data_IF_329236343292
#
_entry.id   IF_329236343292
#
_cell.length_a   1.000
_cell.length_b   1.000
_cell.length_c   1.000
_cell.angle_alpha   90.00
_cell.angle_beta   90.00
_cell.angle_gamma   90.00
#
_symmetry.space_group_name_H-M   'P 1'
#
loop_
_entity.id
_entity.type
_entity.pdbx_description
1 polymer ?
#
# COMPACT_ATOMS: atom_id res chain seq x y z
N UNK A 1 8.80 14.01 -34.28
CA UNK A 1 8.97 12.10 -34.75
C UNK A 1 8.67 11.72 -33.70
N UNK A 2 7.90 11.51 -32.63
CA UNK A 2 7.53 10.71 -32.09
C UNK A 2 6.03 10.41 -31.93
N UNK A 3 5.23 10.17 -32.97
CA UNK A 3 4.00 10.28 -33.26
C UNK A 3 3.67 8.73 -33.71
N UNK A 4 4.89 8.25 -34.63
CA UNK A 4 4.60 6.83 -36.00
C UNK A 4 4.35 5.63 -34.92
N UNK A 5 4.96 5.37 -34.29
CA UNK A 5 5.39 3.81 -33.44
C UNK A 5 4.60 3.25 -32.14
N UNK A 6 3.63 4.14 -31.42
CA UNK A 6 2.95 4.47 -30.45
C UNK A 6 3.66 4.39 -29.15
N UNK A 7 5.10 4.44 -28.75
CA UNK A 7 5.92 4.38 -28.11
C UNK A 7 6.06 5.85 -27.63
N UNK A 8 5.89 5.45 -25.76
CA UNK A 8 5.86 6.60 -25.13
C UNK A 8 7.15 7.37 -25.34
N UNK A 9 7.50 8.89 -24.63
CA UNK A 9 8.88 9.77 -25.25
C UNK A 9 9.96 8.81 -24.40
N UNK A 10 9.74 8.08 -23.30
CA UNK A 10 10.25 7.32 -22.18
C UNK A 10 11.06 6.50 -22.77
N UNK A 11 10.36 5.40 -23.59
CA UNK A 11 10.73 4.23 -24.36
C UNK A 11 11.39 4.33 -25.53
N UNK A 12 11.24 5.81 -26.05
CA UNK A 12 11.99 5.97 -27.18
C UNK A 12 13.18 6.69 -27.06
N UNK A 13 13.36 7.20 -25.53
CA UNK A 13 14.53 7.80 -25.23
C UNK A 13 15.65 6.34 -25.16
N UNK A 14 14.74 5.73 -24.21
CA UNK A 14 15.61 4.07 -23.85
C UNK A 14 15.91 3.09 -24.67
N UNK A 15 15.60 3.00 -25.90
CA UNK A 15 15.71 2.77 -27.10
C UNK A 15 16.76 3.14 -27.82
N UNK A 16 16.91 4.63 -28.17
CA UNK A 16 18.03 5.41 -28.09
C UNK A 16 19.21 5.35 -27.58
N UNK A 17 19.45 5.31 -26.46
CA UNK A 17 20.25 5.16 -25.27
C UNK A 17 21.06 3.82 -24.86
N UNK A 18 19.97 2.99 -25.15
CA UNK A 18 20.85 1.70 -24.69
C UNK A 18 20.37 0.22 -26.03
N UNK A 19 19.37 0.67 -26.92
CA UNK A 19 19.39 -0.16 -28.21
C UNK A 19 20.19 -0.17 -29.06
N UNK A 20 20.10 1.32 -29.38
CA UNK A 20 21.56 1.80 -30.62
C UNK A 20 22.67 1.18 -29.78
N UNK A 21 23.61 1.59 -28.63
CA UNK A 21 24.98 0.88 -28.28
C UNK A 21 24.73 -0.59 -28.18
N UNK A 22 23.94 -1.21 -27.73
CA UNK A 22 23.79 -2.85 -27.74
C UNK A 22 23.68 -3.19 -30.02
N UNK A 23 23.10 -2.61 -30.23
CA UNK A 23 23.07 -3.26 -31.54
C UNK A 23 24.76 -3.08 -32.18
N UNK A 24 25.57 -2.09 -31.76
CA UNK A 24 26.34 -1.55 -32.16
C UNK A 24 27.66 -2.37 -31.49
N UNK A 25 27.22 -2.65 -30.17
CA UNK A 25 27.88 -3.98 -29.55
C UNK A 25 27.97 -4.97 -30.04
N UNK A 26 26.82 -5.79 -30.29
CA UNK A 26 26.42 -6.97 -31.31
C UNK A 26 27.11 -7.31 -32.43
N UNK A 27 27.61 -6.03 -33.21
CA UNK A 27 28.28 -6.49 -34.65
C UNK A 27 29.80 -6.55 -34.20
N UNK A 28 30.64 -6.47 -32.77
CA UNK A 28 31.69 -6.58 -32.80
C UNK A 28 31.55 -8.09 -31.66
N UNK A 29 31.00 -8.91 -32.03
CA UNK A 29 30.62 -10.39 -31.54
C UNK A 29 31.52 -11.40 -31.43
N UNK A 30 32.25 -11.19 -33.12
CA UNK A 30 33.25 -12.18 -33.32
C UNK A 30 34.82 -11.62 -32.93
N UNK A 31 34.81 -10.57 -32.35
CA UNK A 31 36.10 -10.19 -31.79
C UNK A 31 35.77 -9.97 -30.66
N UNK A 32 36.23 -10.66 -29.91
CA UNK A 32 36.37 -10.71 -28.67
C UNK A 32 36.74 -9.78 -27.51
N UNK A 33 37.84 -9.24 -27.52
CA UNK A 33 38.56 -7.72 -26.73
C UNK A 33 37.99 -6.81 -27.28
N UNK A 34 37.14 -6.41 -28.42
CA UNK A 34 36.10 -5.45 -28.81
C UNK A 34 34.85 -5.52 -28.47
N UNK A 35 34.23 -6.79 -28.02
CA UNK A 35 32.94 -7.09 -27.60
C UNK A 35 33.35 -6.66 -26.13
N UNK A 36 34.28 -7.59 -25.24
CA UNK A 36 34.26 -6.94 -24.09
C UNK A 36 34.24 -5.44 -23.91
N UNK A 37 35.32 -4.41 -24.42
CA UNK A 37 35.20 -2.99 -24.19
C UNK A 37 34.17 -2.49 -24.38
N UNK A 38 33.02 -2.71 -25.68
CA UNK A 38 31.92 -2.20 -25.81
C UNK A 38 30.71 -2.43 -24.84
N UNK A 39 30.80 -3.68 -24.51
CA UNK A 39 29.84 -3.79 -23.08
C UNK A 39 30.25 -3.38 -21.89
N UNK A 40 31.72 -3.20 -21.54
CA UNK A 40 32.19 -2.80 -20.51
C UNK A 40 31.71 -0.81 -20.74
N UNK A 41 32.09 -0.34 -22.12
CA UNK A 41 31.48 0.72 -21.95
C UNK A 41 29.97 1.17 -21.45
N UNK A 42 29.56 0.13 -22.26
CA UNK A 42 27.52 0.29 -22.06
C UNK A 42 27.95 -0.03 -20.15
N UNK A 43 28.38 -0.74 -19.27
CA UNK A 43 28.09 -0.83 -18.14
C UNK A 43 28.67 0.69 -17.09
N UNK A 44 29.86 0.57 -17.78
CA UNK A 44 30.25 2.27 -17.41
C UNK A 44 29.53 3.66 -17.53
N UNK A 45 28.75 3.72 -19.07
CA UNK A 45 27.82 4.65 -19.16
C UNK A 45 26.97 4.86 -18.35
N UNK A 46 26.15 3.02 -17.97
CA UNK A 46 25.10 3.17 -17.56
C UNK A 46 25.15 3.17 -15.93
N UNK A 47 26.27 3.04 -15.32
CA UNK A 47 26.73 3.33 -13.98
C UNK A 47 27.04 4.99 -13.61
N UNK A 48 27.56 5.21 -14.52
CA UNK A 48 27.50 6.80 -14.53
C UNK A 48 26.30 7.65 -14.59
N UNK A 49 25.52 7.44 -15.58
CA UNK A 49 24.27 7.54 -15.39
C UNK A 49 23.65 7.48 -14.07
N UNK A 50 23.37 6.38 -13.82
CA UNK A 50 22.53 6.42 -12.29
C UNK A 50 23.60 7.10 -11.31
N UNK A 51 24.53 7.98 -11.40
CA UNK A 51 25.09 8.26 -10.24
C UNK A 51 24.74 10.12 -10.38
N UNK A 52 24.42 10.24 -11.92
CA UNK A 52 24.17 11.76 -11.69
C UNK A 52 22.12 11.57 -11.78
N UNK A 53 21.53 10.68 -11.30
CA UNK A 53 19.99 10.66 -11.09
C UNK A 53 19.66 11.66 -10.19
N UNK A 54 19.79 12.73 -10.10
CA UNK A 54 19.32 13.59 -8.74
C UNK A 54 18.13 13.34 -8.19
N UNK A 55 17.02 12.45 -8.97
CA UNK A 55 15.75 12.02 -8.15
C UNK A 55 15.66 11.01 -7.57
N UNK A 56 17.04 10.11 -7.12
CA UNK A 56 17.17 9.02 -6.05
C UNK A 56 17.51 10.10 -4.57
N UNK A 57 16.88 10.25 -3.65
CA UNK A 57 17.28 11.29 -2.63
C UNK A 57 18.05 9.84 -1.54
N UNK A 58 17.55 8.80 -1.44
CA UNK A 58 18.30 7.73 -1.11
C UNK A 58 18.42 6.11 -1.10
N UNK A 59 19.67 5.44 -1.15
CA UNK A 59 19.15 4.46 -1.34
C UNK A 59 19.87 3.37 -0.87
N UNK A 60 19.51 2.32 -0.19
CA UNK A 60 20.35 1.13 0.29
C UNK A 60 19.58 -0.10 -0.05
N UNK A 61 20.62 -1.48 -0.08
CA UNK A 61 20.12 -2.59 -0.11
C UNK A 61 20.23 -3.47 1.35
N UNK A 62 18.89 -3.81 1.26
CA UNK A 62 18.42 -4.98 2.49
C UNK A 62 19.00 -6.34 2.03
N UNK A 63 18.54 -7.42 3.19
CA UNK A 63 18.00 -9.05 2.68
C UNK A 63 17.10 -9.21 1.49
N UNK A 64 16.09 -8.32 1.62
CA UNK A 64 14.86 -7.94 0.78
C UNK A 64 14.89 -7.21 -0.93
N UNK A 65 16.16 -6.81 -0.77
CA UNK A 65 16.84 -6.22 -2.27
C UNK A 65 17.28 -4.68 -1.89
N UNK A 66 16.83 -4.12 -3.00
CA UNK A 66 17.08 -2.43 -2.83
C UNK A 66 15.90 -1.21 -2.81
N UNK A 67 16.32 -1.18 -1.69
CA UNK A 67 15.18 0.31 -1.47
C UNK A 67 15.87 1.66 -1.78
N UNK A 68 14.81 2.23 -2.97
CA UNK A 68 15.35 3.86 -3.00
C UNK A 68 14.22 4.47 -2.57
N UNK A 69 14.63 6.07 -1.98
CA UNK A 69 14.03 6.91 -1.60
C UNK A 69 13.57 7.78 -2.76
N UNK A 70 12.64 8.46 -3.99
CA UNK A 70 12.82 9.14 -4.84
C UNK A 70 11.84 10.13 -4.75
N UNK A 71 12.24 10.92 -5.24
CA UNK A 71 11.51 12.89 -5.40
C UNK A 71 11.34 13.08 -6.76
N UNK A 72 10.02 12.98 -6.98
CA UNK A 72 9.61 13.13 -8.56
C UNK A 72 8.44 14.98 -8.03
N UNK A 73 7.85 15.39 -9.33
CA UNK A 73 7.58 16.99 -8.80
C UNK A 73 6.82 17.17 -7.62
N UNK A 74 6.31 16.59 -7.45
CA UNK A 74 4.85 16.67 -6.08
C UNK A 74 4.78 15.18 -4.97
N UNK A 75 5.53 14.61 -5.38
CA UNK A 75 5.90 13.22 -4.12
C UNK A 75 7.10 12.89 -3.92
N UNK A 76 7.70 12.39 -3.24
CA UNK A 76 8.51 11.18 -2.64
C UNK A 76 7.75 10.08 -2.64
N UNK A 77 8.06 8.91 -3.17
CA UNK A 77 8.32 7.39 -3.08
C UNK A 77 9.26 6.93 -2.70
N UNK A 78 8.51 6.13 -2.16
CA UNK A 78 9.86 4.74 -1.94
C UNK A 78 9.19 3.09 -2.66
N UNK A 79 10.40 3.05 -3.49
CA UNK A 79 10.82 1.83 -4.46
C UNK A 79 11.66 0.61 -4.18
N UNK A 80 10.70 -0.40 -4.31
CA UNK A 80 11.71 -1.71 -3.95
C UNK A 80 11.42 -2.63 -5.26
N UNK A 81 12.66 -2.30 -6.21
CA UNK A 81 12.50 -2.94 -7.54
C UNK A 81 11.70 -1.95 -8.24
N UNK A 82 10.52 -2.78 -9.16
CA UNK A 82 9.18 -2.51 -9.89
C UNK A 82 7.82 -1.70 -8.99
N UNK A 83 8.15 -2.23 -7.79
CA UNK A 83 6.89 -2.22 -6.80
C UNK A 83 7.19 -1.12 -6.09
N UNK A 84 6.00 -0.06 -5.84
CA UNK A 84 5.59 1.17 -5.35
C UNK A 84 5.34 0.93 -3.46
N UNK A 85 5.63 0.94 -2.47
CA UNK A 85 5.80 1.42 -1.31
C UNK A 85 4.82 2.00 -0.52
N UNK A 86 4.67 3.37 -1.49
CA UNK A 86 3.86 4.19 -0.91
C UNK A 86 4.60 5.80 -1.42
N UNK A 87 3.69 6.49 -1.32
CA UNK A 87 4.10 7.80 -1.18
C UNK A 87 3.49 8.89 -0.32
N UNK A 88 4.41 10.57 -0.40
CA UNK A 88 3.85 11.39 0.16
C UNK A 88 4.05 12.44 -0.40
N UNK A 89 3.18 13.52 -0.39
CA UNK A 89 3.57 14.64 -0.88
C UNK A 89 4.61 15.58 -0.32
N UNK A 90 5.29 15.99 -1.12
CA UNK A 90 6.40 17.00 -0.82
C UNK A 90 6.03 18.32 0.06
N UNK A 91 5.03 19.06 -0.57
CA UNK A 91 4.36 19.48 0.12
C UNK A 91 3.88 19.70 1.66
N UNK A 92 4.32 20.47 2.14
CA UNK A 92 3.72 20.50 3.73
C UNK A 92 2.40 20.02 4.48
N UNK A 93 1.75 20.62 3.25
CA UNK A 93 -0.42 20.95 3.38
C UNK A 93 -0.58 19.38 3.34
N UNK A 94 0.05 18.81 2.56
CA UNK A 94 -0.21 16.75 2.18
C UNK A 94 0.04 16.02 2.80
N UNK A 95 1.46 16.30 3.87
CA UNK A 95 1.82 15.05 4.65
C UNK A 95 1.00 14.16 5.56
N UNK A 96 -0.09 14.79 5.52
CA UNK A 96 -1.15 14.07 6.72
C UNK A 96 -1.93 13.29 5.54
N UNK A 97 -2.04 13.55 4.62
CA UNK A 97 -2.97 12.59 3.36
C UNK A 97 -2.77 10.96 3.15
N UNK A 98 -3.12 10.09 3.18
CA UNK A 98 -2.59 9.07 2.35
C UNK A 98 -2.49 8.94 1.54
N UNK A 99 -1.79 8.06 0.88
CA UNK A 99 -2.03 8.00 -0.82
C UNK A 99 -1.62 6.69 -1.34
N UNK A 100 -1.73 6.49 -2.57
CA UNK A 100 -1.46 5.16 -2.89
C UNK A 100 -2.72 4.10 -3.29
N UNK A 101 -2.63 3.32 -2.52
CA UNK A 101 -3.84 1.79 -2.28
C UNK A 101 -4.03 2.30 -1.05
N UNK A 102 -3.51 3.27 -0.18
CA UNK A 102 -4.02 4.02 0.78
C UNK A 102 -4.88 4.82 1.34
N UNK A 103 -5.29 5.39 -0.02
CA UNK A 103 -5.85 6.70 -0.04
C UNK A 103 -7.72 6.65 0.59
N UNK A 104 -8.22 7.49 1.12
CA UNK A 104 -8.97 7.49 2.25
C UNK A 104 -10.49 6.99 1.47
N UNK A 105 -10.58 7.88 -0.14
CA UNK A 105 -11.80 7.00 -0.83
C UNK A 105 -11.29 5.79 -1.22
N UNK A 106 -10.28 5.17 -1.12
CA UNK A 106 -10.09 3.49 -1.49
C UNK A 106 -10.85 2.79 -0.74
N UNK A 107 -10.80 1.61 -0.79
CA UNK A 107 -11.08 0.25 0.21
C UNK A 107 -10.66 0.44 1.90
N UNK A 108 -9.12 0.42 1.86
CA UNK A 108 -8.93 1.03 3.44
C UNK A 108 -9.13 1.99 3.67
N UNK A 109 -9.44 3.01 3.07
CA UNK A 109 -10.05 4.36 3.84
C UNK A 109 -11.62 3.90 4.39
N UNK A 110 -12.23 3.25 3.40
CA UNK A 110 -13.87 3.10 4.35
C UNK A 110 -13.72 1.85 5.29
N UNK A 111 -12.64 1.08 5.33
CA UNK A 111 -12.43 0.24 6.54
C UNK A 111 -12.30 0.81 7.52
N UNK A 112 -11.16 1.87 7.42
CA UNK A 112 -10.62 2.67 8.92
C UNK A 112 -12.01 4.21 9.09
N UNK A 113 -12.58 4.42 7.74
CA UNK A 113 -13.53 5.52 8.53
C UNK A 113 -15.03 4.59 9.29
N UNK A 114 -15.05 3.67 8.82
CA UNK A 114 -16.25 2.70 9.80
C UNK A 114 -16.27 1.92 11.01
N UNK A 115 -14.52 1.71 11.40
CA UNK A 115 -14.09 0.93 12.01
C UNK A 115 -12.94 1.63 12.86
N UNK A 116 -12.58 2.49 12.55
CA UNK A 116 -11.56 3.38 13.49
C UNK A 116 -11.81 4.26 14.14
N UNK A 117 -13.04 4.04 14.86
CA UNK A 117 -14.07 5.52 15.61
C UNK A 117 -14.16 4.91 17.10
N UNK A 118 -14.16 6.02 17.70
CA UNK A 118 -13.80 5.86 19.47
C UNK A 118 -14.73 4.95 19.77
N UNK A 119 -15.05 4.90 21.24
CA UNK A 119 -16.04 3.84 21.56
C UNK A 119 -16.69 5.17 22.56
N UNK A 120 -17.85 4.96 22.94
CA UNK A 120 -18.57 5.31 24.03
C UNK A 120 -17.64 6.30 25.31
N UNK A 121 -16.44 5.73 25.62
CA UNK A 121 -15.24 6.54 26.63
C UNK A 121 -14.48 7.19 25.52
N UNK A 122 -14.50 7.77 24.33
CA UNK A 122 -13.86 8.44 23.53
C UNK A 122 -12.56 7.45 23.45
N UNK A 123 -12.34 6.31 23.88
CA UNK A 123 -11.26 5.47 23.29
C UNK A 123 -11.03 5.26 22.05
N UNK A 124 -10.34 5.23 20.72
CA UNK A 124 -10.18 4.81 19.77
C UNK A 124 -9.38 3.10 19.82
N UNK A 125 -9.82 2.24 19.17
CA UNK A 125 -9.54 0.64 19.04
C UNK A 125 -8.02 0.16 18.86
N UNK A 126 -7.18 0.02 19.45
CA UNK A 126 -6.05 -0.61 18.73
C UNK A 126 -5.99 -1.12 17.00
N UNK A 127 -4.61 -1.20 16.87
CA UNK A 127 -4.61 -1.47 15.38
C UNK A 127 -3.51 -1.70 15.01
N UNK A 128 -3.56 -3.17 14.11
CA UNK A 128 -1.81 -3.74 14.09
C UNK A 128 -1.90 -3.62 12.33
N UNK A 129 -0.71 -2.98 12.29
CA UNK A 129 -0.36 -3.05 10.46
C UNK A 129 1.13 -3.59 9.75
N UNK A 130 0.69 -5.32 9.59
CA UNK A 130 1.92 -5.96 8.98
C UNK A 130 2.27 -5.43 7.91
N UNK A 131 3.52 -4.76 7.63
CA UNK A 131 4.16 -3.92 6.31
C UNK A 131 4.17 -2.70 6.84
N UNK A 132 4.81 -1.77 7.12
CA UNK A 132 5.53 -0.47 7.28
C UNK A 132 5.34 0.43 5.94
N UNK A 133 6.14 0.15 5.15
CA UNK A 133 6.29 0.96 3.94
C UNK A 133 6.64 2.10 4.24
N UNK A 134 6.07 3.15 3.83
CA UNK A 134 6.39 4.52 4.33
C UNK A 134 5.90 5.10 5.18
N UNK A 135 4.80 4.56 6.22
CA UNK A 135 4.50 4.70 7.54
C UNK A 135 3.22 5.17 6.98
N UNK A 136 2.10 5.09 5.87
CA UNK A 136 1.15 5.71 5.46
C UNK A 136 0.09 5.67 6.42
N UNK A 137 -0.07 4.13 6.93
CA UNK A 137 -0.88 3.55 7.92
C UNK A 137 -1.29 4.61 9.25
N UNK A 138 0.03 5.10 9.37
CA UNK A 138 0.07 5.74 10.74
C UNK A 138 -0.54 7.40 10.18
N UNK A 139 -1.05 7.87 9.15
CA UNK A 139 -2.10 8.85 9.07
C UNK A 139 -3.16 8.86 9.75
N UNK A 140 -4.23 7.40 9.43
CA UNK A 140 -5.04 7.27 10.27
C UNK A 140 -5.07 6.77 11.37
N UNK A 141 -3.84 7.12 12.55
CA UNK A 141 -3.99 6.95 13.92
C UNK A 141 -4.70 8.66 14.61
N UNK A 142 -5.21 7.86 15.87
CA UNK A 142 -6.16 9.14 16.48
C UNK A 142 -5.27 9.46 17.76
N UNK A 143 -5.60 10.79 17.92
CA UNK A 143 -5.07 10.75 19.67
C UNK A 143 -5.52 10.20 20.84
N UNK A 144 -4.37 9.48 21.45
CA UNK A 144 -4.27 8.65 22.18
C UNK A 144 -4.75 7.13 22.13
N UNK A 145 -4.84 6.96 20.70
CA UNK A 145 -4.83 5.76 20.12
C UNK A 145 -3.44 4.36 20.27
N UNK A 146 -3.06 3.30 20.47
CA UNK A 146 -2.12 2.27 20.38
C UNK A 146 -2.26 1.99 18.58
N UNK A 147 -1.39 2.16 18.16
CA UNK A 147 -1.32 1.50 16.73
C UNK A 147 0.18 0.46 16.71
N UNK A 148 0.57 -0.75 16.18
CA UNK A 148 1.60 -1.42 16.13
C UNK A 148 1.48 -2.01 14.41
N UNK A 149 3.16 -1.29 14.06
CA UNK A 149 3.53 -1.82 13.13
C UNK A 149 4.83 -3.03 13.28
N UNK A 150 4.34 -4.14 12.30
CA UNK A 150 4.73 -4.99 12.04
C UNK A 150 5.95 -5.18 10.76
N UNK A 151 7.16 -5.13 10.59
CA UNK A 151 8.28 -5.14 9.53
C UNK A 151 9.34 -5.89 9.68
N UNK A 152 9.72 -6.59 8.98
CA UNK A 152 10.96 -7.40 8.64
C UNK A 152 11.89 -6.69 8.41
N UNK A 153 12.23 -5.56 7.92
CA UNK A 153 13.04 -5.13 7.31
C UNK A 153 13.51 -4.07 7.99
N UNK A 154 14.76 -3.60 8.56
CA UNK A 154 15.83 -2.79 9.37
C UNK A 154 15.64 -1.56 8.58
N UNK A 155 16.26 -1.40 7.17
CA UNK A 155 16.00 -0.28 6.37
C UNK A 155 15.16 0.18 6.77
N UNK A 156 13.39 -0.10 5.93
CA UNK A 156 12.41 0.54 6.36
C UNK A 156 12.01 1.34 7.63
N UNK A 157 12.34 0.87 8.52
CA UNK A 157 12.33 1.09 9.92
C UNK A 157 13.58 2.25 9.80
N UNK A 158 14.77 2.17 9.55
CA UNK A 158 15.51 3.50 9.59
C UNK A 158 15.18 4.66 8.19
N UNK A 159 14.27 4.07 7.09
CA UNK A 159 13.53 5.06 6.23
C UNK A 159 12.54 5.36 6.67
N UNK A 160 11.38 5.14 7.67
CA UNK A 160 10.23 5.70 7.59
C UNK A 160 9.57 5.57 9.35
N UNK A 161 10.53 5.34 10.40
CA UNK A 161 9.94 5.34 11.64
C UNK A 161 11.21 5.90 12.37
N UNK A 162 12.01 5.59 12.24
CA UNK A 162 13.47 6.28 13.22
C UNK A 162 13.77 7.78 13.06
N UNK A 163 13.10 8.43 11.54
CA UNK A 163 13.45 9.70 11.51
C UNK A 163 12.01 9.88 10.55
N UNK A 164 12.20 11.47 10.48
CA UNK A 164 11.14 12.04 9.68
C UNK A 164 11.57 12.47 8.52
N UNK A 165 13.22 12.23 8.24
CA UNK A 165 13.87 12.84 6.69
C UNK A 165 13.72 12.42 5.08
N UNK A 166 12.54 11.32 5.83
CA UNK A 166 12.10 10.88 4.32
C UNK A 166 11.13 10.60 4.80
N UNK A 167 10.01 10.27 5.50
CA UNK A 167 8.35 10.32 5.45
C UNK A 167 8.12 10.77 7.15
N UNK A 168 6.94 11.44 6.84
CA UNK A 168 6.59 12.40 8.28
C UNK A 168 5.48 11.22 8.81
N UNK A 169 4.72 10.73 8.31
CA UNK A 169 3.55 9.73 8.78
C UNK A 169 3.30 9.25 9.90
N UNK A 170 4.55 9.05 10.10
CA UNK A 170 4.91 8.27 12.19
C UNK A 170 4.98 9.02 13.05
N UNK A 171 5.78 10.12 12.63
CA UNK A 171 6.19 11.12 13.47
C UNK A 171 4.81 12.20 13.45
N UNK A 172 4.41 12.18 12.45
CA UNK A 172 2.43 13.26 12.63
C UNK A 172 1.74 12.65 13.47
N UNK A 173 1.96 11.27 13.67
CA UNK A 173 0.80 10.57 14.23
C UNK A 173 1.07 10.85 15.69
N UNK A 174 2.53 10.75 15.92
CA UNK A 174 3.18 11.16 17.47
C UNK A 174 2.57 12.25 17.96
N UNK A 175 3.14 13.36 17.08
CA UNK A 175 2.38 14.77 17.54
C UNK A 175 1.08 14.80 17.76
N UNK A 176 0.00 14.31 16.71
CA UNK A 176 -1.05 14.81 17.14
C UNK A 176 -1.55 13.63 18.39
N UNK A 177 -0.27 12.68 18.98
CA UNK A 177 -1.01 11.98 20.46
C UNK A 177 -0.97 10.85 20.27
N UNK A 178 -0.77 10.21 18.90
CA UNK A 178 -1.15 8.83 19.46
C UNK A 178 0.24 7.98 19.38
N UNK A 179 0.04 6.83 20.09
CA UNK A 179 1.38 6.27 21.10
C UNK A 179 1.45 4.86 19.64
N UNK A 180 2.44 5.22 18.76
CA UNK A 180 2.97 4.12 17.32
C UNK A 180 3.95 3.39 17.89
N UNK A 181 4.01 2.38 17.97
CA UNK A 181 5.27 0.99 18.21
C UNK A 181 5.20 0.24 16.48
N UNK A 182 6.55 -0.26 16.54
CA UNK A 182 7.31 -1.01 15.35
C UNK A 182 7.76 -2.06 16.28
N UNK A 183 7.46 -3.24 15.95
CA UNK A 183 7.79 -4.88 16.51
C UNK A 183 8.95 -5.13 15.01
N UNK A 184 9.76 -4.82 14.95
CA UNK A 184 11.09 -5.47 14.01
C UNK A 184 10.96 -7.34 14.11
N UNK A 185 11.13 -7.65 13.03
CA UNK A 185 11.19 -9.02 12.67
C UNK A 185 10.30 -10.02 11.18
N UNK A 186 9.92 -10.81 11.26
CA UNK A 186 8.90 -11.56 10.52
C UNK A 186 7.52 -11.39 11.47
N UNK A 187 6.39 -10.91 10.42
CA UNK A 187 5.27 -10.24 11.32
C UNK A 187 4.61 -11.21 12.32
N UNK A 188 4.35 -12.56 11.62
CA UNK A 188 3.65 -13.72 11.96
C UNK A 188 4.31 -14.38 12.87
N UNK A 189 5.80 -14.80 13.25
CA UNK A 189 6.34 -15.19 14.54
C UNK A 189 6.06 -14.33 15.31
N UNK A 190 6.38 -12.53 15.25
CA UNK A 190 6.55 -11.63 15.83
C UNK A 190 5.05 -11.57 17.13
N UNK A 191 4.11 -11.39 16.29
CA UNK A 191 2.77 -11.96 16.62
C UNK A 191 2.44 -12.93 17.22
N UNK A 192 2.69 -14.13 17.07
CA UNK A 192 2.72 -15.11 17.52
C UNK A 192 2.93 -14.87 19.26
N UNK A 193 4.49 -15.00 18.77
CA UNK A 193 4.81 -14.63 20.88
C UNK A 193 4.54 -14.20 21.77
N UNK A 194 3.34 -12.48 21.07
CA UNK A 194 3.18 -12.02 21.73
C UNK A 194 2.06 -12.13 22.55
N UNK A 195 1.56 -12.48 23.83
CA UNK A 195 0.72 -12.55 24.64
C UNK A 195 -0.36 -10.92 25.14
N UNK A 196 -1.16 -11.07 23.86
CA UNK A 196 -2.29 -9.92 24.56
C UNK A 196 -3.40 -9.68 25.21
N UNK A 197 -3.42 -8.97 25.94
CA UNK A 197 -4.46 -8.64 27.16
C UNK A 197 -5.58 -8.20 26.33
N UNK A 198 -7.16 -9.13 26.77
CA UNK A 198 -8.43 -8.69 25.54
C UNK A 198 -8.36 -6.70 25.67
N UNK A 199 -7.84 -6.26 26.36
CA UNK A 199 -7.31 -4.89 25.92
C UNK A 199 -6.21 -3.94 24.82
N UNK A 200 -5.58 -5.35 24.65
CA UNK A 200 -4.66 -5.00 23.56
C UNK A 200 -4.91 -5.56 22.32
N UNK A 201 -5.80 -6.45 22.23
CA UNK A 201 -6.40 -6.98 20.83
C UNK A 201 -6.50 -6.44 20.07
N UNK A 202 -6.31 -6.38 18.75
CA UNK A 202 -6.37 -5.36 17.44
C UNK A 202 -8.19 -5.66 17.65
N UNK A 203 -8.64 -3.94 16.61
CA UNK A 203 -9.85 -4.23 16.04
C UNK A 203 -9.76 -4.45 14.67
N UNK A 204 -8.49 -4.06 14.41
CA UNK A 204 -8.18 -3.94 12.84
C UNK A 204 -7.06 -4.63 13.13
N UNK A 205 -6.40 -5.57 11.88
CA UNK A 205 -5.39 -6.29 11.56
C UNK A 205 -4.93 -5.47 9.82
N UNK A 206 -4.02 -5.18 9.16
CA UNK A 206 -3.98 -4.49 7.99
C UNK A 206 -3.00 -5.74 7.48
N UNK A 207 -2.90 -6.64 6.77
CA UNK A 207 -1.47 -7.12 6.19
C UNK A 207 -1.09 -6.87 4.69
N UNK A 208 -0.77 -5.61 4.66
CA UNK A 208 0.26 -5.57 3.65
C UNK A 208 2.08 -5.56 3.79
N UNK A 209 2.03 -6.56 3.61
CA UNK A 209 3.60 -7.20 3.65
C UNK A 209 3.57 -7.59 2.20
N UNK A 210 4.18 -6.68 1.50
CA UNK A 210 4.94 -7.36 0.28
C UNK A 210 5.94 -7.36 0.32
N UNK A 211 6.56 -9.06 -0.14
CA UNK A 211 8.01 -9.08 -1.38
C UNK A 211 7.82 -8.66 -2.41
N UNK A 212 8.11 -7.33 -2.91
CA UNK A 212 7.86 -6.93 -4.41
C UNK A 212 6.44 -7.07 -4.69
N UNK A 213 6.57 -7.74 -5.29
CA UNK A 213 5.12 -8.10 -6.36
C UNK A 213 3.93 -8.54 -5.58
N UNK A 214 4.21 -9.65 -4.52
CA UNK A 214 3.22 -10.35 -3.59
C UNK A 214 2.91 -10.17 -2.42
N UNK A 215 2.11 -10.94 -1.67
CA UNK A 215 1.83 -11.49 -0.06
C UNK A 215 2.79 -12.17 -0.05
N UNK A 216 4.12 -12.50 0.75
CA UNK A 216 4.31 -13.75 1.53
C UNK A 216 3.05 -15.15 1.63
N UNK A 217 3.31 -16.50 1.10
CA UNK A 217 2.43 -17.71 1.47
C UNK A 217 1.93 -17.69 2.44
N UNK A 218 3.15 -17.35 3.30
CA UNK A 218 3.31 -17.84 5.15
C UNK A 218 2.59 -17.07 5.76
N UNK A 219 1.85 -15.99 5.22
CA UNK A 219 1.25 -14.67 6.21
C UNK A 219 -0.66 -15.03 5.03
N UNK A 220 -0.86 -15.83 4.79
CA UNK A 220 -1.87 -16.28 3.93
C UNK A 220 -2.14 -17.71 3.85
N UNK A 221 -1.71 -18.18 5.09
CA UNK A 221 -2.29 -19.80 5.32
C UNK A 221 -3.02 -19.52 6.40
N UNK A 222 -4.17 -20.38 6.29
CA UNK A 222 -4.81 -21.47 7.47
C UNK A 222 -4.25 -20.91 8.40
N UNK A 223 -2.65 -21.12 9.16
CA UNK A 223 -2.43 -21.14 10.49
C UNK A 223 -1.95 -19.86 10.57
N UNK A 224 -1.74 -19.00 9.52
CA UNK A 224 -1.99 -17.30 9.56
C UNK A 224 -2.92 -16.94 10.55
N UNK A 225 -3.97 -17.06 9.65
CA UNK A 225 -5.54 -16.83 10.06
C UNK A 225 -5.72 -16.92 11.03
N UNK A 226 -5.39 -18.13 11.74
CA UNK A 226 -5.86 -19.09 12.96
C UNK A 226 -4.90 -17.95 14.02
N UNK A 227 -3.25 -17.61 14.05
CA UNK A 227 -2.63 -16.99 14.29
C UNK A 227 -3.56 -15.14 14.44
N UNK A 228 -3.95 -14.51 13.52
CA UNK A 228 -4.65 -13.65 13.90
C UNK A 228 -5.97 -13.39 14.63
N UNK A 229 -6.66 -14.55 14.41
CA UNK A 229 -7.97 -14.56 15.29
C UNK A 229 -7.75 -14.61 16.76
N UNK A 230 -6.64 -14.90 17.32
CA UNK A 230 -6.27 -14.68 18.51
C UNK A 230 -5.90 -13.29 18.97
N UNK A 231 -5.18 -12.42 17.90
CA UNK A 231 -4.64 -10.99 18.38
C UNK A 231 -5.77 -9.76 18.49
N UNK A 232 -7.09 -11.00 17.44
CA UNK A 232 -8.35 -9.73 17.46
C UNK A 232 -9.38 -9.85 18.45
N UNK A 233 -10.28 -8.82 18.22
CA UNK A 233 -11.28 -8.50 19.16
C UNK A 233 -12.58 -8.89 18.30
N UNK A 234 -13.27 -9.95 19.33
CA UNK A 234 -14.52 -10.57 18.80
C UNK A 234 -15.22 -10.37 17.44
N UNK A 235 -15.23 -9.17 17.21
CA UNK A 235 -16.02 -8.31 16.69
C UNK A 235 -14.93 -7.53 15.26
N UNK A 236 -13.80 -8.41 15.75
CA UNK A 236 -12.35 -7.25 14.63
C UNK A 236 -12.82 -7.83 13.56
N UNK A 237 -11.52 -7.08 12.86
CA UNK A 237 -11.38 -7.20 11.31
C UNK A 237 -9.58 -7.51 10.90
N UNK A 238 -9.99 -8.82 9.40
CA UNK A 238 -8.39 -8.85 9.07
C UNK A 238 -8.42 -8.22 7.68
N UNK A 239 -7.73 -7.57 7.45
CA UNK A 239 -7.89 -6.83 6.04
C UNK A 239 -6.44 -7.07 5.03
N UNK A 240 -6.56 -8.34 3.87
CA UNK A 240 -5.55 -8.10 2.63
C UNK A 240 -5.76 -6.93 1.98
N UNK A 241 -4.77 -6.53 1.81
CA UNK A 241 -4.23 -6.00 0.60
C UNK A 241 -3.83 -7.14 -0.33
N UNK A 242 -4.92 -7.11 -1.86
CA UNK A 242 -3.98 -8.45 -2.45
C UNK A 242 -4.27 -7.81 -4.31
N UNK A 243 -3.68 -6.53 -4.03
CA UNK A 243 -3.34 -5.63 -5.62
C UNK A 243 -2.60 -6.84 -6.18
N UNK A 244 -2.46 -7.06 -7.14
CA UNK A 244 -1.46 -7.90 -7.91
C UNK A 244 -1.60 -8.11 -9.42
N UNK A 245 -0.72 -7.93 -10.19
CA UNK A 245 -0.66 -7.92 -11.34
C UNK A 245 -0.70 -9.55 -12.25
N UNK A 246 -0.63 -10.29 -11.67
CA UNK A 246 -0.38 -11.82 -11.77
C UNK A 246 -0.97 -12.74 -11.30
N UNK A 247 -1.86 -12.24 -9.73
CA UNK A 247 -2.21 -13.65 -9.39
C UNK A 247 -3.44 -13.31 -8.70
N UNK A 248 -4.73 -14.10 -8.70
CA UNK A 248 -6.31 -13.67 -8.31
C UNK A 248 -5.85 -14.36 -6.66
N UNK A 249 -6.01 -13.45 -5.89
CA UNK A 249 -6.06 -14.23 -4.41
C UNK A 249 -6.99 -14.49 -3.76
N UNK A 250 -8.24 -13.23 -4.51
CA UNK A 250 -10.06 -13.21 -3.88
C UNK A 250 -10.02 -14.34 -3.81
N UNK A 251 -10.08 -15.63 -4.48
CA UNK A 251 -10.61 -17.32 -3.99
C UNK A 251 -9.56 -17.95 -3.02
N UNK A 252 -8.80 -17.73 -3.00
CA UNK A 252 -7.62 -17.84 -1.57
C UNK A 252 -8.32 -17.03 -0.28
N UNK A 253 -8.60 -16.40 -0.02
CA UNK A 253 -8.97 -16.13 1.17
C UNK A 253 -10.32 -16.47 1.49
N UNK A 254 -11.14 -16.65 0.19
CA UNK A 254 -12.34 -16.72 -0.09
C UNK A 254 -12.69 -18.25 0.65
N UNK A 255 -11.82 -19.15 0.62
CA UNK A 255 -11.70 -20.40 0.81
C UNK A 255 -11.18 -21.08 2.36
N UNK A 256 -10.19 -19.73 2.51
CA UNK A 256 -9.71 -19.84 4.01
C UNK A 256 -10.75 -19.49 5.09
N UNK A 257 -11.51 -18.31 4.43
CA UNK A 257 -12.84 -17.97 5.55
C UNK A 257 -13.31 -18.74 5.12
N UNK A 258 -14.07 -19.63 4.38
CA UNK A 258 -14.57 -20.91 4.50
C UNK A 258 -14.49 -21.89 5.69
N UNK A 259 -13.28 -22.05 5.41
CA UNK A 259 -12.73 -23.08 6.71
C UNK A 259 -12.41 -22.83 7.62
N UNK A 260 -12.05 -21.37 8.27
CA UNK A 260 -12.29 -21.12 9.59
C UNK A 260 -13.65 -20.43 9.92
N UNK A 261 -14.66 -20.94 9.08
CA UNK A 261 -16.24 -19.93 9.64
C UNK A 261 -16.20 -18.73 9.71
N UNK A 262 -15.14 -17.88 8.92
CA UNK A 262 -15.36 -16.34 8.47
C UNK A 262 -16.30 -15.86 7.71
N UNK A 263 -16.48 -14.76 7.63
CA UNK A 263 -17.61 -13.82 6.23
C UNK A 263 -16.47 -13.11 5.71
N UNK A 264 -15.98 -12.60 4.51
CA UNK A 264 -15.46 -12.16 3.73
C UNK A 264 -16.46 -10.73 2.79
N UNK A 265 -15.66 -9.93 2.84
CA UNK A 265 -16.26 -8.78 1.38
C UNK A 265 -14.60 -8.58 1.08
N UNK A 266 -14.95 -7.89 -0.28
CA UNK A 266 -14.19 -7.44 -0.96
C UNK A 266 -14.54 -6.41 -1.80
N UNK A 267 -13.43 -5.21 -2.11
CA UNK A 267 -13.86 -4.13 -2.65
C UNK A 267 -12.46 -3.83 -4.19
N UNK A 268 -12.89 -3.88 -5.22
CA UNK A 268 -11.71 -3.58 -6.25
C UNK A 268 -11.99 -2.10 -6.81
N UNK A 269 -11.31 -1.55 -6.29
CA UNK A 269 -11.35 0.20 -6.74
C UNK A 269 -10.07 0.31 -7.91
N UNK A 270 -10.93 0.94 -8.94
CA UNK A 270 -9.70 1.16 -9.69
C UNK A 270 -9.83 2.61 -10.82
N UNK A 271 -10.61 3.50 -9.56
CA UNK A 271 -10.15 4.71 -10.03
C UNK A 271 -9.05 5.83 -9.33
N UNK A 272 -8.49 5.85 -10.30
CA UNK A 272 -7.19 6.42 -9.60
C UNK A 272 -7.38 8.09 -10.04
N UNK A 273 -8.43 8.88 -9.94
CA UNK A 273 -8.51 10.39 -10.33
C UNK A 273 -8.31 10.89 -9.78
N UNK A 274 -8.65 10.71 -8.05
CA UNK A 274 -8.07 11.59 -7.00
C UNK A 274 -5.95 11.47 -7.49
N UNK A 275 -5.03 12.47 -6.92
CA UNK A 275 -4.25 12.78 -6.97
C UNK A 275 -3.56 11.96 -5.97
N UNK A 276 -2.14 11.20 -6.42
CA UNK A 276 -1.59 10.59 -5.84
C UNK A 276 -2.42 9.32 -5.49
N UNK A 277 -3.77 8.75 -5.72
CA UNK A 277 -4.18 7.74 -5.17
C UNK A 277 -3.55 6.49 -6.28
N UNK A 278 -3.81 5.32 -5.92
CA UNK A 278 -3.34 3.96 -6.60
C UNK A 278 -4.65 2.94 -6.50
N UNK A 279 -4.63 2.41 -7.64
CA UNK A 279 -5.97 0.98 -7.31
C UNK A 279 -5.65 0.34 -6.93
N UNK A 280 -6.69 -0.34 -6.09
CA UNK A 280 -6.30 -1.64 -5.17
C UNK A 280 -7.19 -2.60 -5.39
N UNK A 281 -7.04 -3.64 -4.92
CA UNK A 281 -7.89 -5.16 -3.92
C UNK A 281 -7.87 -5.02 -2.62
N UNK A 282 -8.63 -4.79 -1.96
CA UNK A 282 -8.74 -5.45 -0.66
C UNK A 282 -9.70 -6.84 -0.29
N UNK A 283 -9.49 -7.13 0.62
CA UNK A 283 -10.76 -8.08 1.48
C UNK A 283 -10.52 -7.96 2.62
N UNK A 284 -11.30 -8.04 3.32
CA UNK A 284 -12.03 -7.99 4.98
C UNK A 284 -12.47 -9.36 5.25
N UNK A 285 -12.02 -9.84 6.42
CA UNK A 285 -12.30 -11.11 6.96
C UNK A 285 -12.91 -10.67 8.60
N UNK A 286 -14.00 -11.14 8.92
CA UNK A 286 -14.37 -11.12 10.42
C UNK A 286 -14.93 -12.03 10.71
N UNK A 287 -15.07 -12.47 12.06
CA UNK A 287 -15.85 -14.05 12.75
C UNK A 287 -17.37 -13.77 12.76
N UNK A 288 -17.91 -12.89 12.57
CA UNK A 288 -19.56 -12.76 12.04
C UNK A 288 -20.16 -11.65 10.82
N UNK A 289 -21.53 -11.72 10.42
CA UNK A 289 -21.11 -11.10 9.05
C UNK A 289 -21.97 -9.98 10.07
N UNK A 290 -22.16 -9.79 11.26
CA UNK A 290 -23.05 -8.27 12.03
C UNK A 290 -21.36 -7.28 11.88
N UNK A 291 -20.43 -7.92 12.20
CA UNK A 291 -18.82 -7.18 12.17
C UNK A 291 -18.46 -6.87 10.82
N UNK A 292 -18.73 -6.93 9.45
CA UNK A 292 -18.84 -6.34 8.25
C UNK A 292 -20.29 -5.49 7.58
N UNK A 293 -20.82 -5.55 8.57
CA UNK A 293 -22.77 -4.26 8.36
C UNK A 293 -22.63 -3.41 7.83
N UNK A 294 -20.99 -2.02 8.86
CA UNK A 294 -20.91 -0.86 8.23
C UNK A 294 -20.28 -0.63 6.72
N UNK A 295 -19.82 -1.90 6.26
CA UNK A 295 -19.16 -1.93 5.10
C UNK A 295 -20.48 -2.00 4.16
N UNK A 296 -21.52 -2.51 4.79
CA UNK A 296 -22.66 -2.88 3.43
C UNK A 296 -23.64 -1.80 3.85
N UNK A 297 -23.80 -0.50 4.34
CA UNK A 297 -24.29 0.11 4.63
C UNK A 297 -23.98 1.80 4.26
N UNK A 298 -25.00 2.00 3.48
CA UNK A 298 -25.15 3.73 2.67
C UNK A 298 -24.61 4.94 4.23
N UNK A 299 -25.22 4.80 4.98
CA UNK A 299 -25.35 5.72 5.82
C UNK A 299 -24.13 6.19 6.83
N UNK A 300 -23.77 5.00 7.30
CA UNK A 300 -22.09 4.97 8.10
C UNK A 300 -21.19 5.63 6.89
N UNK A 301 -21.25 5.94 5.77
CA UNK A 301 -20.22 7.00 4.96
C UNK A 301 -20.66 8.10 4.92
N UNK A 302 -21.64 8.91 5.52
CA UNK A 302 -22.27 10.37 5.50
C UNK A 302 -21.14 11.41 6.84
N UNK A 303 -20.51 10.71 7.87
CA UNK A 303 -19.98 11.44 8.63
C UNK A 303 -18.35 11.79 7.63
N UNK A 304 -18.01 11.04 6.82
CA UNK A 304 -16.31 11.27 5.91
C UNK A 304 -16.84 12.33 4.65
N UNK A 305 -18.39 12.63 4.65
CA UNK A 305 -18.67 14.00 3.74
C UNK A 305 -18.58 15.36 4.94
N UNK A 306 -19.02 15.57 5.96
CA UNK A 306 -19.47 16.29 7.16
C UNK A 306 -17.84 16.84 7.51
N UNK A 307 -16.56 15.86 8.00
CA UNK A 307 -15.38 15.89 8.54
C UNK A 307 -14.68 16.62 7.82
N UNK A 308 -14.93 16.68 6.40
CA UNK A 308 -14.43 16.93 5.12
C UNK A 308 -14.42 18.22 4.63
N UNK A 309 -15.13 18.78 4.96
CA UNK A 309 -15.23 20.16 4.33
C UNK A 309 -14.21 20.95 5.28
N UNK A 310 -13.48 20.62 6.51
CA UNK A 310 -12.53 21.28 6.72
C UNK A 310 -11.63 21.50 5.81
N UNK A 311 -10.45 20.78 5.09
CA UNK A 311 -9.22 20.81 4.64
C UNK A 311 -10.16 21.73 3.01
N UNK A 312 -11.16 21.62 2.77
CA UNK A 312 -12.34 22.13 1.66
C UNK A 312 -11.95 23.77 2.03
N UNK A 313 -12.68 24.04 2.91
CA UNK A 313 -12.21 25.57 3.75
C UNK A 313 -11.25 26.23 4.12
N UNK A 314 -10.21 25.18 4.45
CA UNK A 314 -8.70 25.35 4.65
C UNK A 314 -8.14 25.75 3.03
N UNK A 315 -8.38 25.53 2.18
CA UNK A 315 -7.89 25.18 0.82
C UNK A 315 -8.79 26.73 0.12
N UNK A 316 -9.82 27.06 0.59
CA UNK A 316 -10.77 28.02 0.12
C UNK A 316 -10.13 29.26 0.44
N UNK A 317 -9.12 29.82 1.55
CA UNK A 317 -8.48 30.70 1.97
C UNK A 317 -7.11 31.29 1.43
N UNK A 318 -6.90 30.23 0.19
CA UNK A 318 -6.03 30.43 -0.31
C UNK A 318 -5.73 31.25 -1.69
N UNK A 319 -5.18 32.52 -1.64
CA UNK A 319 -4.89 33.44 -2.89
C UNK A 319 -3.95 32.94 -3.75
N UNK A 320 -4.51 32.22 -5.00
CA UNK A 320 -3.46 32.06 -6.04
C UNK A 320 -3.73 32.85 -7.36
N UNK A 321 -3.54 33.45 -8.08
CA UNK A 321 -3.07 33.72 -9.06
C UNK A 321 -2.20 32.68 -10.05
N UNK A 322 -3.23 31.96 -11.01
CA UNK A 322 -2.05 31.86 -12.21
C UNK A 322 -1.84 30.24 -12.11
N UNK A 323 -2.80 29.07 -12.27
CA UNK A 323 -3.44 27.89 -13.01
C UNK A 323 -4.45 27.26 -12.91
N UNK A 324 -5.15 26.49 -13.83
CA UNK A 324 -6.26 26.10 -13.86
C UNK A 324 -7.23 26.07 -12.91
N UNK A 325 -8.18 26.83 -12.06
CA UNK A 325 -9.58 27.03 -11.43
C UNK A 325 -9.71 25.91 -10.50
N UNK A 326 -9.93 26.41 -9.15
CA UNK A 326 -10.55 25.31 -8.17
C UNK A 326 -11.49 24.74 -8.29
N UNK A 327 -12.56 25.25 -8.96
CA UNK A 327 -13.96 24.77 -9.48
C UNK A 327 -13.50 22.93 -10.29
N UNK A 328 -12.36 22.76 -10.64
CA UNK A 328 -12.10 21.40 -11.17
C UNK A 328 -11.49 20.77 -10.29
N UNK A 329 -11.26 21.34 -9.18
CA UNK A 329 -11.09 20.16 -7.86
C UNK A 329 -11.74 20.18 -7.11
N UNK A 330 -13.22 20.68 -6.96
CA UNK A 330 -14.23 20.81 -6.06
C UNK A 330 -15.20 19.74 -6.82
N UNK A 331 -15.34 20.21 -8.10
CA UNK A 331 -15.96 19.15 -9.42
C UNK A 331 -15.65 17.87 -8.97
N UNK A 332 -14.28 17.61 -8.68
CA UNK A 332 -13.62 16.24 -8.75
C UNK A 332 -14.16 15.72 -7.04
N UNK A 333 -13.95 16.20 -6.20
CA UNK A 333 -14.34 15.57 -5.07
C UNK A 333 -16.16 15.88 -5.13
N UNK A 334 -16.73 16.54 -5.16
CA UNK A 334 -18.43 16.26 -6.04
C UNK A 334 -18.66 15.03 -6.84
N UNK A 335 -17.66 14.85 -7.60
CA UNK A 335 -17.71 13.64 -8.62
C UNK A 335 -17.71 12.39 -7.71
N UNK A 336 -16.95 12.37 -6.93
CA UNK A 336 -16.47 11.27 -5.98
C UNK A 336 -17.50 11.11 -5.35
N UNK A 337 -18.17 12.01 -4.51
CA UNK A 337 -19.58 11.81 -3.91
C UNK A 337 -21.00 11.18 -4.80
N UNK A 338 -20.93 10.96 -5.87
CA UNK A 338 -21.74 10.70 -6.86
C UNK A 338 -22.29 9.23 -6.82
N UNK A 339 -21.25 8.72 -6.11
CA UNK A 339 -20.96 7.20 -6.98
C UNK A 339 -20.43 5.56 -5.88
N UNK A 340 -22.15 5.71 -5.10
CA UNK A 340 -21.56 4.52 -3.84
C UNK A 340 -23.60 4.19 -4.06
N UNK A 341 -23.35 3.28 -4.55
CA UNK A 341 -23.72 1.50 -3.63
C UNK A 341 -23.10 1.11 -2.74
N UNK A 342 -23.14 0.34 -2.07
CA UNK A 342 -22.56 -0.50 -1.06
C UNK A 342 -21.33 -0.80 -2.28
N UNK A 343 -20.03 -0.69 -2.40
CA UNK A 343 -18.91 -1.06 -3.11
C UNK A 343 -18.35 -2.22 -3.25
N UNK A 344 -18.81 -2.94 -1.79
CA UNK A 344 -18.06 -4.02 -0.85
C UNK A 344 -19.11 -4.92 -1.45
N UNK A 345 -18.60 -6.27 -1.71
CA UNK A 345 -19.09 -7.44 -2.37
C UNK A 345 -18.78 -8.41 -1.80
N UNK A 346 -19.70 -9.71 -1.75
CA UNK A 346 -19.20 -10.96 -1.08
C UNK A 346 -18.37 -11.42 -1.90
N UNK A 347 -17.06 -12.13 -1.35
CA UNK A 347 -16.02 -12.82 -2.08
C UNK A 347 -17.08 -14.54 -2.33
N UNK A 348 -16.60 -14.73 -3.67
CA UNK A 348 -17.23 -16.40 -4.07
C UNK A 348 -15.76 -16.85 -3.96
N UNK A 349 -15.77 -18.27 -3.36
CA UNK A 349 -14.82 -19.60 -3.10
C UNK A 349 -15.31 -20.06 -4.81
N UNK A 350 -13.81 -20.79 -4.90
CA UNK A 350 -13.47 -21.50 -5.73
C UNK A 350 -12.99 -22.71 -5.90
N UNK A 351 -13.81 -23.90 -6.18
CA UNK A 351 -13.62 -25.42 -5.83
C UNK A 351 -12.29 -25.78 -6.17
N UNK A 352 -11.67 -25.29 -7.67
CA UNK A 352 -10.58 -25.51 -7.82
C UNK A 352 -9.22 -25.29 -7.37
N UNK A 353 -9.24 -24.07 -6.11
CA UNK A 353 -8.43 -23.48 -5.38
C UNK A 353 -8.68 -23.82 -3.95
N UNK A 354 -7.47 -25.25 -3.47
CA UNK A 354 -7.22 -25.70 -2.41
C UNK A 354 -7.03 -24.69 -1.15
N UNK A 355 -7.34 -24.78 0.08
CA UNK A 355 -6.83 -24.12 1.12
C UNK A 355 -5.54 -24.04 1.80
N UNK A 356 -4.75 -23.07 1.34
CA UNK A 356 -3.71 -22.67 1.26
C UNK A 356 -3.35 -23.24 3.10
N UNK A 357 -1.90 -23.74 3.25
CA UNK A 357 -1.74 -24.16 4.75
C UNK A 357 -0.45 -24.26 4.59
N UNK A 358 0.64 -24.23 5.59
CA UNK A 358 2.09 -24.30 5.56
C UNK A 358 2.57 -25.02 4.93
N UNK A 359 2.09 -26.24 4.59
CA UNK A 359 2.60 -27.33 4.13
C UNK A 359 1.85 -27.61 2.51
N UNK A 360 1.26 -27.06 2.20
CA UNK A 360 0.51 -26.98 1.04
C UNK A 360 -0.04 -25.35 0.57
N UNK A 361 0.57 -25.20 -0.70
CA UNK A 361 0.08 -23.93 -1.28
C UNK A 361 0.04 -23.59 -2.74
N UNK A 362 -0.95 -23.66 -3.45
CA UNK A 362 -0.61 -23.63 -5.11
C UNK A 362 -1.06 -22.45 -5.66
N UNK A 363 0.09 -21.69 -6.02
CA UNK A 363 0.31 -20.57 -6.90
C UNK A 363 -0.42 -20.75 -8.47
N UNK A 364 0.09 -21.95 -9.11
CA UNK A 364 -0.46 -22.12 -10.45
C UNK A 364 -2.32 -22.30 -10.57
N UNK A 365 -2.68 -22.37 -9.46
CA UNK A 365 -4.34 -22.53 -9.61
C UNK A 365 -4.80 -20.98 -9.36
N UNK A 366 -3.93 -20.22 -8.79
CA UNK A 366 -4.51 -18.72 -8.91
C UNK A 366 -3.85 -17.56 -9.62
N UNK A 367 -2.86 -18.44 -10.86
CA UNK A 367 -2.77 -17.36 -12.04
C UNK A 367 -3.59 -16.97 -12.97
N UNK A 368 -3.41 -15.13 -13.30
CA UNK A 368 -4.40 -15.02 -14.45
C UNK A 368 -3.35 -14.98 -15.60
N UNK A 369 -4.12 -16.06 -16.42
CA UNK A 369 -3.70 -16.11 -17.64
C UNK A 369 -4.00 -14.87 -18.66
#
# INVERSE_FOLDING_TARGET
MAGWIGLKPAQTLAILTYGVPTVLCYTFVERPFRFGLSVGAILLASGFNTLFDTTVSYQDRSFFGVLKVENDRFFRRLVHGTTLHGKQFLDPDGHGIPLTYYHETGPIGHVMAAYNVPDKDNKYPNCAFIGLGTGTMAAYANKGQHVTFYDIDPVVKRIAFDNDKYFTFVEDARTKGAKVDLILGDARLTMERQDLTEEEKYKIIVVDAFSSDAIPIHLITREALKMYLTKITPDGLICFHISNRYLDLKPVLANLARSENLKTLYFSDDDEAEAGKARSTWVVLANNQKALSRLLTKENLKPIQDEWDRPLKMLSGMSWEQSPGPGSFALMLLGALKNTDAPWEPVKTRDDVGVWSDDYSNLLSVFMW
#
